data_IF_882473206400
#
_entry.id   IF_882473206400
#
_cell.length_a   1.000
_cell.length_b   1.000
_cell.length_c   1.000
_cell.angle_alpha   90.00
_cell.angle_beta   90.00
_cell.angle_gamma   90.00
#
_symmetry.space_group_name_H-M   'P 1'
#
loop_
_entity.id
_entity.type
_entity.pdbx_description
1 polymer ?
#
# COMPACT_ATOMS: atom_id res chain seq x y z
N UNK A 1 -31.52 6.33 2.07
CA UNK A 1 -29.90 5.96 1.50
C UNK A 1 -29.90 4.57 1.62
N UNK A 2 -28.70 4.14 0.20
CA UNK A 2 -28.55 3.04 -0.48
C UNK A 2 -27.18 1.94 0.98
N UNK A 3 -27.74 1.44 1.59
CA UNK A 3 -27.05 0.65 2.66
C UNK A 3 -25.60 0.00 2.13
N UNK A 4 -25.77 -0.07 0.90
CA UNK A 4 -24.07 -1.02 -0.09
C UNK A 4 -23.14 -0.07 -0.30
N UNK A 5 -23.74 1.71 -0.66
CA UNK A 5 -22.98 2.39 -0.88
C UNK A 5 -22.28 2.86 0.58
N UNK A 6 -22.79 3.23 1.59
CA UNK A 6 -22.40 3.68 3.39
C UNK A 6 -21.58 2.16 3.56
N UNK A 7 -22.13 0.80 3.52
CA UNK A 7 -20.80 -0.08 3.62
C UNK A 7 -19.42 0.26 3.20
N UNK A 8 -19.93 0.24 2.13
CA UNK A 8 -18.29 0.55 1.18
C UNK A 8 -17.30 1.49 1.93
N UNK A 9 -18.10 2.58 1.83
CA UNK A 9 -17.60 4.14 2.29
C UNK A 9 -17.08 3.95 3.89
N UNK A 10 -17.62 3.11 4.66
CA UNK A 10 -17.45 2.80 6.05
C UNK A 10 -15.93 2.08 5.91
N UNK A 11 -15.96 0.56 5.26
CA UNK A 11 -15.09 0.03 4.95
C UNK A 11 -13.72 0.92 4.15
N UNK A 12 -13.96 1.53 3.53
CA UNK A 12 -13.10 2.28 3.23
C UNK A 12 -12.38 3.37 4.00
N UNK A 13 -13.13 3.92 4.57
CA UNK A 13 -12.42 5.02 6.03
C UNK A 13 -11.66 3.78 7.29
N UNK A 14 -12.34 3.12 7.39
CA UNK A 14 -11.64 2.12 8.46
C UNK A 14 -10.16 1.31 7.59
N UNK A 15 -10.43 0.81 6.54
CA UNK A 15 -9.16 0.52 5.98
C UNK A 15 -8.12 1.85 5.53
N UNK A 16 -8.42 2.89 5.49
CA UNK A 16 -7.52 4.23 5.65
C UNK A 16 -6.67 4.85 6.73
N UNK A 17 -7.87 4.51 7.82
CA UNK A 17 -7.27 4.65 8.99
C UNK A 17 -6.29 3.48 9.59
N UNK A 18 -6.87 2.71 9.27
CA UNK A 18 -5.69 1.27 9.64
C UNK A 18 -4.57 1.29 8.59
N UNK A 19 -4.53 1.68 7.61
CA UNK A 19 -3.30 1.92 6.69
C UNK A 19 -2.37 3.40 7.63
N UNK A 20 -2.81 4.52 7.94
CA UNK A 20 -2.43 5.32 8.90
C UNK A 20 -1.47 4.85 9.86
N UNK A 21 -2.21 4.10 10.64
CA UNK A 21 -2.53 3.43 11.96
C UNK A 21 -1.01 2.83 11.70
N UNK A 22 -1.14 1.58 10.96
CA UNK A 22 -0.11 0.85 10.51
C UNK A 22 1.23 1.54 9.77
N UNK A 23 1.39 2.26 9.27
CA UNK A 23 2.58 2.91 8.97
C UNK A 23 2.99 3.91 9.75
N UNK A 24 2.32 4.07 10.93
CA UNK A 24 3.00 4.83 11.92
C UNK A 24 3.34 4.23 12.83
N UNK A 25 2.63 3.08 13.52
CA UNK A 25 3.45 2.14 14.43
C UNK A 25 4.40 1.60 14.49
N UNK A 26 5.15 1.17 13.29
CA UNK A 26 6.82 0.52 13.20
C UNK A 26 7.18 1.72 11.93
N UNK A 27 7.99 2.64 12.26
CA UNK A 27 9.24 3.16 11.90
C UNK A 27 10.22 3.44 12.30
N UNK A 28 10.99 2.85 10.72
CA UNK A 28 12.78 2.56 11.21
C UNK A 28 13.13 3.56 9.97
N UNK A 29 14.02 4.36 10.78
CA UNK A 29 14.21 5.24 9.88
C UNK A 29 15.40 4.93 8.49
N UNK A 30 15.73 5.47 7.57
CA UNK A 30 15.54 5.01 6.18
C UNK A 30 17.06 5.76 6.52
N UNK A 31 18.47 5.56 6.05
CA UNK A 31 19.57 5.99 5.97
C UNK A 31 19.77 7.14 5.48
N UNK A 32 18.88 7.34 4.08
CA UNK A 32 19.00 8.82 3.25
C UNK A 32 17.78 9.78 4.71
N UNK A 33 16.68 10.09 3.97
CA UNK A 33 15.21 10.41 4.56
C UNK A 33 13.98 9.59 4.41
N UNK A 34 13.52 9.31 5.55
CA UNK A 34 12.26 8.53 5.50
C UNK A 34 12.37 7.65 6.18
N UNK A 35 11.41 6.69 5.80
CA UNK A 35 11.48 5.28 7.14
C UNK A 35 10.76 4.28 6.24
N UNK A 36 11.35 3.24 6.88
CA UNK A 36 10.20 1.48 6.23
C UNK A 36 9.34 1.76 7.75
N UNK A 37 8.07 1.19 7.30
CA UNK A 37 6.67 1.07 7.65
C UNK A 37 5.94 -0.44 7.36
N UNK A 38 4.86 -0.47 8.30
CA UNK A 38 4.13 -1.73 7.92
C UNK A 38 2.89 -1.42 6.70
N UNK A 39 3.19 -0.05 6.75
CA UNK A 39 1.39 0.50 5.58
C UNK A 39 1.29 -0.10 4.47
N UNK A 40 2.18 -0.69 4.09
CA UNK A 40 1.99 -1.46 2.71
C UNK A 40 1.19 -2.69 2.51
N UNK A 41 1.32 -3.37 3.41
CA UNK A 41 0.32 -4.70 3.90
C UNK A 41 -0.99 -4.47 3.82
N UNK A 42 -1.49 -3.00 4.16
CA UNK A 42 -2.85 -2.62 4.25
C UNK A 42 -3.21 -2.01 2.69
N UNK A 43 -2.42 -1.12 2.14
CA UNK A 43 -2.38 -0.41 1.01
C UNK A 43 -2.19 -1.97 0.24
N UNK A 44 -1.88 -3.18 -0.04
CA UNK A 44 -2.14 -4.24 -0.82
C UNK A 44 -3.22 -4.81 -0.47
N UNK A 45 -3.77 -4.47 0.25
CA UNK A 45 -5.54 -5.42 0.82
C UNK A 45 -6.30 -4.52 0.46
N UNK A 46 -5.80 -3.22 0.36
CA UNK A 46 -7.27 -2.34 -0.50
C UNK A 46 -7.31 -2.50 -1.84
N UNK A 47 -5.94 -2.82 -2.34
CA UNK A 47 -6.12 -2.95 -4.02
C UNK A 47 -7.03 -4.26 -3.70
N UNK A 48 -6.34 -5.42 -3.26
CA UNK A 48 -7.33 -6.50 -3.37
C UNK A 48 -8.78 -6.74 -3.34
N UNK A 49 -9.08 -5.82 -2.20
CA UNK A 49 -10.49 -6.18 -1.43
C UNK A 49 -11.65 -5.23 -2.01
N UNK A 50 -10.87 -3.71 -2.52
CA UNK A 50 -12.09 -2.56 -2.67
C UNK A 50 -12.05 -2.31 -4.00
N UNK A 51 -12.85 -1.81 -4.49
CA UNK A 51 -12.70 -0.79 -5.92
C UNK A 51 -12.08 -0.50 -6.04
N UNK A 52 -11.13 -0.02 -7.48
CA UNK A 52 -10.20 0.91 -8.07
C UNK A 52 -9.70 2.49 -6.81
N UNK A 53 -11.44 2.54 -7.43
CA UNK A 53 -11.19 4.17 -6.69
C UNK A 53 -11.34 4.09 -5.38
N UNK A 54 -11.60 3.44 -4.48
CA UNK A 54 -11.57 3.12 -3.18
C UNK A 54 -10.02 2.66 -2.64
N UNK A 55 -9.66 1.28 -3.60
CA UNK A 55 -8.03 1.10 -3.29
C UNK A 55 -7.26 2.20 -3.47
N UNK A 56 -7.44 3.27 -4.48
CA UNK A 56 -6.72 4.41 -4.47
C UNK A 56 -6.68 5.15 -3.46
N UNK A 57 -7.73 5.62 -2.92
CA UNK A 57 -7.91 6.75 -1.94
C UNK A 57 -7.75 6.05 -0.53
N UNK A 58 -8.08 5.05 -0.38
CA UNK A 58 -7.77 4.21 1.49
C UNK A 58 -6.10 4.55 0.90
N UNK A 59 -5.40 3.79 0.14
CA UNK A 59 -3.79 3.60 0.31
C UNK A 59 -3.20 5.12 0.29
N UNK A 60 -3.79 6.00 -0.58
CA UNK A 60 -2.72 7.35 -1.06
C UNK A 60 -3.30 8.29 0.21
N UNK A 61 -4.16 8.01 0.69
CA UNK A 61 -5.06 9.08 1.92
C UNK A 61 -4.27 8.40 3.53
N UNK A 62 -4.49 7.35 3.37
CA UNK A 62 -3.90 6.68 4.67
C UNK A 62 -2.59 6.56 5.00
N UNK A 63 -1.82 6.78 3.68
CA UNK A 63 -0.25 6.63 4.06
C UNK A 63 -0.05 8.08 3.86
N UNK A 64 -0.56 9.19 3.11
CA UNK A 64 -0.08 10.76 2.97
C UNK A 64 -0.64 11.22 4.75
N UNK A 65 -1.50 11.28 5.03
CA UNK A 65 -1.75 11.18 6.15
C UNK A 65 -0.73 11.12 7.96
N UNK A 66 -0.22 9.65 7.23
CA UNK A 66 0.54 9.39 7.97
C UNK A 66 2.28 9.94 8.12
N UNK A 67 2.74 10.13 6.94
CA UNK A 67 3.60 10.98 6.60
C UNK A 67 3.54 12.38 7.16
N UNK A 68 2.25 12.99 6.95
CA UNK A 68 2.27 14.47 7.31
C UNK A 68 2.06 14.41 9.50
N UNK A 69 1.59 13.66 10.27
CA UNK A 69 1.16 13.13 11.62
C UNK A 69 2.69 12.92 11.60
N UNK A 70 3.56 12.00 10.74
CA UNK A 70 5.38 11.75 11.12
C UNK A 70 6.67 13.29 10.77
N UNK A 71 6.23 13.86 11.12
CA UNK A 71 6.71 14.62 9.93
C UNK A 71 7.00 15.22 8.92
N UNK A 72 6.60 13.79 8.13
CA UNK A 72 7.53 13.72 6.43
C UNK A 72 6.78 14.16 5.39
N UNK A 73 6.19 15.89 5.91
CA UNK A 73 4.96 16.80 4.95
C UNK A 73 5.41 16.46 3.36
N UNK A 74 6.71 17.02 3.13
CA UNK A 74 7.53 16.91 1.87
C UNK A 74 7.62 15.57 1.33
N UNK A 75 6.83 14.49 1.52
CA UNK A 75 6.60 13.05 0.88
C UNK A 75 5.31 12.31 0.81
N UNK A 76 4.44 13.48 1.70
CA UNK A 76 3.39 12.92 1.82
C UNK A 76 2.41 13.10 0.37
N UNK A 77 2.75 14.04 -0.95
CA UNK A 77 2.72 14.45 -2.01
C UNK A 77 2.29 12.95 -2.90
N UNK A 78 4.12 12.84 -2.67
CA UNK A 78 4.76 11.65 -3.52
C UNK A 78 3.91 10.61 -3.11
N UNK A 79 4.33 10.37 -1.62
CA UNK A 79 3.53 8.72 -0.94
C UNK A 79 1.63 9.18 -1.60
N UNK A 80 0.79 9.33 -1.44
CA UNK A 80 -0.24 9.43 -2.10
C UNK A 80 -0.57 9.02 -2.80
N UNK A 81 0.44 9.45 -4.44
CA UNK A 81 0.61 9.22 -5.72
C UNK A 81 1.05 7.73 -5.95
N UNK A 82 1.58 7.44 -5.02
CA UNK A 82 2.92 6.09 -5.22
C UNK A 82 2.04 4.98 -4.22
N UNK A 83 1.33 5.09 -3.27
CA UNK A 83 0.75 4.16 -2.44
C UNK A 83 -0.99 3.96 -3.15
N UNK A 84 -1.17 5.22 -4.01
CA UNK A 84 -2.56 4.94 -4.55
C UNK A 84 -2.18 4.13 -5.82
N UNK A 85 -1.05 4.02 -6.58
CA UNK A 85 -0.52 3.40 -7.77
C UNK A 85 -0.54 2.22 -7.57
N UNK A 86 -0.06 1.75 -6.11
CA UNK A 86 0.45 0.32 -5.87
C UNK A 86 -1.08 -0.30 -5.28
N UNK A 87 -2.13 0.35 -5.07
CA UNK A 87 -3.36 -0.49 -4.63
C UNK A 87 -3.83 -0.37 -5.86
N UNK A 88 -4.36 0.55 -7.18
CA UNK A 88 -4.46 0.18 -8.38
C UNK A 88 -3.75 -1.18 -9.11
N UNK A 89 -2.42 -1.06 -9.34
CA UNK A 89 -1.64 -2.69 -9.70
C UNK A 89 -2.15 -3.84 -8.81
N UNK A 90 -2.44 -3.78 -8.08
CA UNK A 90 -2.99 -5.00 -7.17
C UNK A 90 -4.01 -5.40 -6.96
N UNK A 91 -5.09 -4.45 -7.25
CA UNK A 91 -5.86 -4.70 -8.09
C UNK A 91 -6.40 -4.84 -9.33
N UNK A 92 -5.91 -4.78 -10.45
CA UNK A 92 -5.98 -5.15 -11.53
C UNK A 92 -4.97 -6.49 -12.19
N UNK A 93 -4.01 -6.13 -11.21
CA UNK A 93 -2.99 -7.81 -11.06
C UNK A 93 -3.51 -8.80 -10.53
N UNK A 94 -4.75 -8.62 -9.71
CA UNK A 94 -5.24 -9.51 -9.01
C UNK A 94 -6.48 -10.10 -10.00
N UNK A 95 -7.14 -9.21 -10.39
CA UNK A 95 -8.26 -9.49 -11.31
C UNK A 95 -8.12 -10.45 -12.56
N UNK A 96 -6.65 -10.14 -12.93
CA UNK A 96 -6.27 -10.49 -14.63
C UNK A 96 -6.02 -12.08 -14.13
N UNK A 97 -5.19 -12.06 -13.57
CA UNK A 97 -4.56 -13.34 -13.12
C UNK A 97 -5.16 -14.58 -12.25
N UNK A 98 -6.10 -13.56 -11.11
CA UNK A 98 -6.74 -14.27 -10.25
C UNK A 98 -7.54 -15.25 -11.10
N UNK A 99 -8.06 -15.19 -12.40
CA UNK A 99 -9.16 -16.69 -12.65
C UNK A 99 -7.73 -17.44 -13.62
N UNK A 100 -6.77 -17.28 -13.92
CA UNK A 100 -5.65 -18.09 -14.71
C UNK A 100 -4.89 -18.75 -13.65
N UNK A 101 -4.34 -18.27 -12.31
CA UNK A 101 -3.20 -18.77 -11.85
C UNK A 101 -4.02 -19.37 -9.97
N UNK A 102 -5.26 -18.79 -9.88
CA UNK A 102 -5.34 -19.01 -8.46
C UNK A 102 -5.26 -17.63 -7.57
N UNK A 103 -6.32 -17.07 -6.47
CA UNK A 103 -6.11 -16.25 -5.86
C UNK A 103 -4.94 -15.95 -5.35
N UNK A 104 -3.98 -16.82 -4.22
CA UNK A 104 -2.93 -16.40 -3.47
C UNK A 104 -1.68 -16.19 -4.82
N UNK A 105 -1.63 -17.00 -6.13
CA UNK A 105 -0.49 -16.70 -6.83
C UNK A 105 -0.47 -15.35 -6.99
N UNK A 106 -1.99 -15.13 -7.35
CA UNK A 106 -1.90 -13.72 -8.36
C UNK A 106 -1.90 -12.61 -7.34
N UNK A 107 -2.08 -12.64 -5.98
CA UNK A 107 -2.01 -11.85 -5.26
C UNK A 107 -0.17 -11.57 -4.87
N UNK A 108 0.08 -12.38 -4.79
CA UNK A 108 1.82 -12.40 -4.14
C UNK A 108 2.16 -11.82 -5.98
N UNK A 109 1.74 -12.08 -7.02
CA UNK A 109 2.69 -11.38 -8.43
C UNK A 109 2.31 -9.86 -8.44
N UNK A 110 0.74 -9.89 -8.22
CA UNK A 110 0.37 -8.37 -8.34
C UNK A 110 1.05 -7.39 -7.34
N UNK A 111 1.43 -8.34 -6.32
CA UNK A 111 1.75 -7.48 -4.79
C UNK A 111 3.53 -6.92 -5.48
N UNK A 112 3.96 -8.23 -6.09
CA UNK A 112 5.34 -7.98 -6.05
C UNK A 112 5.65 -6.78 -7.55
N UNK A 113 4.89 -6.90 -8.32
CA UNK A 113 4.60 -5.71 -8.95
C UNK A 113 4.26 -4.53 -8.15
N UNK A 114 3.72 -4.23 -7.53
CA UNK A 114 2.95 -2.93 -6.89
C UNK A 114 4.18 -2.56 -5.91
N UNK A 115 4.89 -3.39 -5.24
CA UNK A 115 6.16 -3.04 -4.60
C UNK A 115 7.35 -2.56 -5.52
N UNK A 116 7.76 -3.41 -6.68
CA UNK A 116 8.62 -2.81 -7.54
C UNK A 116 8.38 -1.41 -7.72
N UNK A 117 6.97 -0.87 -8.05
CA UNK A 117 6.61 0.35 -8.42
C UNK A 117 6.42 1.23 -7.02
N UNK A 118 6.70 0.58 -6.10
CA UNK A 118 7.32 1.75 -4.99
C UNK A 118 8.05 2.25 -4.48
N UNK A 119 9.22 0.86 -4.86
CA UNK A 119 10.93 1.39 -4.86
C UNK A 119 11.05 2.20 -5.48
N UNK A 120 10.19 1.80 -6.90
CA UNK A 120 10.87 2.89 -8.28
C UNK A 120 10.63 4.78 -8.27
N UNK A 121 9.09 4.44 -7.54
CA UNK A 121 8.73 5.63 -7.42
C UNK A 121 9.23 6.95 -6.28
N UNK A 122 9.63 5.81 -5.24
CA UNK A 122 10.70 6.73 -4.23
C UNK A 122 11.93 6.67 -4.14
N UNK A 123 12.96 6.21 -5.22
CA UNK A 123 13.96 6.11 -5.91
C UNK A 123 13.70 7.34 -7.07
N UNK A 124 12.61 7.55 -7.42
CA UNK A 124 12.82 9.02 -8.17
C UNK A 124 12.33 9.61 -7.37
N UNK A 125 11.63 9.71 -7.07
CA UNK A 125 11.01 10.97 -5.97
C UNK A 125 12.29 11.77 -5.05
N UNK A 126 13.11 11.29 -4.57
CA UNK A 126 14.40 11.25 -3.82
C UNK A 126 15.63 11.75 -4.50
N UNK A 127 15.86 10.65 -5.63
CA UNK A 127 16.64 11.33 -6.65
C UNK A 127 16.25 12.70 -7.51
N UNK A 128 14.96 13.32 -7.62
CA UNK A 128 14.78 14.98 -7.45
C UNK A 128 15.32 15.74 -6.26
N UNK A 129 14.47 15.14 -4.92
CA UNK A 129 14.80 15.68 -4.13
C UNK A 129 16.66 16.09 -3.34
N UNK A 130 17.25 15.01 -3.35
CA UNK A 130 18.24 14.36 -2.49
C UNK A 130 19.67 14.43 -3.89
N UNK A 131 19.39 13.71 -5.03
CA UNK A 131 20.08 13.23 -5.90
C UNK A 131 19.97 11.97 -6.47
N UNK A 132 20.17 11.27 -7.25
CA UNK A 132 19.80 10.29 -7.88
C UNK A 132 20.99 9.40 -7.15
N UNK A 133 22.09 9.70 -6.76
CA UNK A 133 23.30 8.54 -6.46
C UNK A 133 22.59 8.80 -4.78
N UNK A 134 23.05 9.64 -4.18
CA UNK A 134 22.78 9.18 -2.59
C UNK A 134 20.99 8.13 -2.53
N UNK A 135 20.04 8.57 -3.48
CA UNK A 135 18.97 8.21 -2.95
C UNK A 135 19.01 6.31 -3.58
N UNK A 136 20.50 5.80 -3.99
CA UNK A 136 20.52 4.28 -4.17
C UNK A 136 20.20 3.60 -2.44
N UNK A 137 20.90 4.10 -2.43
CA UNK A 137 21.00 3.56 -0.58
C UNK A 137 19.61 3.52 0.09
N UNK A 138 18.75 3.78 -0.39
CA UNK A 138 17.10 3.66 0.04
C UNK A 138 16.74 2.20 -0.39
N UNK A 139 17.17 2.35 -1.48
CA UNK A 139 16.03 0.98 -1.96
C UNK A 139 16.47 -0.82 -1.60
N UNK A 140 17.49 -0.80 -0.69
CA UNK A 140 17.28 -1.96 0.30
C UNK A 140 16.29 -1.99 1.27
N UNK A 141 16.52 -0.61 2.04
CA UNK A 141 15.26 -0.74 2.71
C UNK A 141 13.62 -0.86 2.37
N UNK A 142 13.27 -0.05 1.29
CA UNK A 142 12.31 -0.04 0.33
C UNK A 142 12.10 -1.41 -0.01
N UNK A 143 13.15 -2.04 -0.60
CA UNK A 143 12.94 -3.88 -0.95
C UNK A 143 12.35 -4.50 0.36
N UNK A 144 13.11 -4.21 1.41
CA UNK A 144 12.80 -5.44 2.56
C UNK A 144 11.28 -4.71 3.57
N UNK A 145 10.79 -3.81 3.30
CA UNK A 145 9.73 -2.88 3.41
C UNK A 145 8.55 -3.87 2.72
N UNK A 146 8.81 -3.94 1.14
CA UNK A 146 7.64 -4.52 -0.16
C UNK A 146 7.85 -5.55 0.39
N UNK A 147 8.48 -6.79 0.81
CA UNK A 147 8.61 -7.85 0.98
C UNK A 147 7.72 -8.54 2.26
N UNK A 148 8.12 -7.69 3.26
CA UNK A 148 7.04 -7.75 4.59
C UNK A 148 5.43 -7.45 4.36
N UNK A 149 5.48 -6.31 3.71
CA UNK A 149 3.94 -5.98 2.86
C UNK A 149 3.49 -7.15 2.06
N UNK A 150 3.75 -7.63 1.33
CA UNK A 150 3.81 -9.23 0.73
C UNK A 150 3.36 -10.16 1.42
N UNK A 151 4.21 -10.44 2.76
CA UNK A 151 4.04 -11.18 3.83
C UNK A 151 2.78 -11.43 4.50
N UNK A 152 2.78 -9.95 4.97
CA UNK A 152 1.92 -9.54 5.76
C UNK A 152 0.32 -9.45 5.28
N UNK A 153 0.91 -8.88 4.14
CA UNK A 153 -0.92 -8.57 3.05
C UNK A 153 -1.65 -9.91 2.86
N UNK A 154 -0.49 -10.85 2.63
CA UNK A 154 -1.10 -12.22 2.34
C UNK A 154 -1.91 -13.03 3.00
N UNK A 155 -1.11 -13.03 4.45
CA UNK A 155 -1.66 -13.60 5.42
C UNK A 155 -2.94 -12.78 6.10
N UNK A 156 -2.92 -11.18 6.05
CA UNK A 156 -4.52 -11.00 6.58
C UNK A 156 -5.42 -10.82 5.41
N UNK A 157 -5.52 -10.86 4.30
CA UNK A 157 -6.40 -11.52 3.43
C UNK A 157 -7.07 -12.64 3.96
N UNK A 158 -6.22 -13.59 3.52
CA UNK A 158 -7.28 -15.04 4.25
C UNK A 158 -7.69 -14.75 5.44
N UNK A 159 -7.31 -13.85 6.41
CA UNK A 159 -8.43 -13.60 7.79
C UNK A 159 -9.42 -13.01 7.43
N UNK A 160 -9.25 -12.29 6.40
CA UNK A 160 -10.80 -10.94 6.34
C UNK A 160 -11.03 -12.30 5.35
N UNK A 161 -11.05 -13.07 4.22
CA UNK A 161 -12.06 -14.31 3.60
C UNK A 161 -12.28 -14.58 4.49
N UNK A 162 -11.86 -15.62 5.71
CA UNK A 162 -12.01 -16.33 6.62
C UNK A 162 -13.94 -15.98 7.18
N UNK A 163 -13.57 -14.44 7.21
CA UNK A 163 -14.68 -13.80 8.16
C UNK A 163 -15.47 -13.44 7.93
N UNK A 164 -15.89 -13.81 6.54
CA UNK A 164 -16.96 -13.33 5.73
C UNK A 164 -17.25 -11.60 5.52
N UNK A 165 -17.01 -11.05 5.87
CA UNK A 165 -17.36 -9.71 6.62
C UNK A 165 -17.08 -8.70 5.73
N UNK A 166 -16.49 -9.21 4.39
CA UNK A 166 -16.26 -8.54 3.40
C UNK A 166 -17.38 -8.74 2.07
N UNK A 167 -18.00 -10.37 1.90
CA UNK A 167 -18.60 -10.75 1.01
C UNK A 167 -19.87 -10.68 0.54
N UNK A 168 -20.77 -9.49 1.43
CA UNK A 168 -22.20 -9.10 1.32
C UNK A 168 -21.76 -7.80 0.73
#
# INVERSE_FOLDING_TARGET
MNNSKTKKLVMASLLAALCCVATMIIKIPSPLKGYLNLGDCVVLLSGWLLSPAYGFAVAGVGSALADIFSGYVTYAPATFVIKGLMALIAYYGFKILGNKIGNLPSRIISGIVAEIVMVLGYFVFEGFLYGFIPSIVNIPANAVQGVAGIIIGTILIKVFEKSKIMME
#
